data_IF_594983592353
#
_entry.id   IF_594983592353
#
_cell.length_a   1.000
_cell.length_b   1.000
_cell.length_c   1.000
_cell.angle_alpha   90.00
_cell.angle_beta   90.00
_cell.angle_gamma   90.00
#
_symmetry.space_group_name_H-M   'P 1'
#
loop_
_entity.id
_entity.type
_entity.pdbx_description
1 polymer ?
#
# COMPACT_ATOMS: atom_id res chain seq x y z
N UNK A 1 -38.89 29.35 -0.77
CA UNK A 1 -37.66 30.11 -1.63
C UNK A 1 -36.62 30.07 -0.45
N UNK A 2 -36.05 30.93 0.77
CA UNK A 2 -35.13 30.86 0.87
C UNK A 2 -34.65 30.16 1.90
N UNK A 3 -35.41 29.19 2.50
CA UNK A 3 -35.43 28.39 3.79
C UNK A 3 -34.96 26.99 2.90
N UNK A 4 -35.76 26.73 1.85
CA UNK A 4 -35.68 25.84 1.21
C UNK A 4 -34.13 25.82 0.32
N UNK A 5 -33.71 26.74 -0.47
CA UNK A 5 -32.46 26.70 -0.93
C UNK A 5 -31.40 26.80 -0.55
N UNK A 6 -31.47 27.30 1.16
CA UNK A 6 -30.59 26.72 2.49
C UNK A 6 -30.37 25.45 2.96
N UNK A 7 -31.59 24.83 2.83
CA UNK A 7 -31.54 23.26 3.60
C UNK A 7 -31.19 22.49 2.09
N UNK A 8 -31.01 22.69 0.98
CA UNK A 8 -30.50 21.97 -0.11
C UNK A 8 -29.21 22.47 -0.21
N UNK A 9 -28.73 23.30 0.14
CA UNK A 9 -27.12 23.41 0.35
C UNK A 9 -26.59 23.19 1.04
N UNK A 10 -27.26 22.81 2.77
CA UNK A 10 -26.91 22.36 3.90
C UNK A 10 -26.44 20.68 3.29
N UNK A 11 -27.83 20.18 2.46
CA UNK A 11 -27.93 18.77 2.42
C UNK A 11 -26.72 18.72 1.19
N UNK A 12 -26.43 19.28 0.51
CA UNK A 12 -25.92 19.01 -0.45
C UNK A 12 -24.11 19.07 -0.13
N UNK A 13 -24.14 19.99 0.92
CA UNK A 13 -22.80 20.29 1.67
C UNK A 13 -23.01 19.23 2.62
N UNK A 14 -23.56 18.66 3.44
CA UNK A 14 -23.21 17.65 4.24
C UNK A 14 -23.17 16.14 3.29
N UNK A 15 -23.75 15.93 2.11
CA UNK A 15 -23.87 14.48 1.53
C UNK A 15 -22.73 14.99 0.87
N UNK A 16 -22.47 16.12 0.39
CA UNK A 16 -20.16 16.16 -0.23
C UNK A 16 -19.66 15.80 0.79
N UNK A 17 -19.82 16.03 1.92
CA UNK A 17 -18.67 15.64 3.32
C UNK A 17 -18.84 14.08 3.69
N UNK A 18 -19.99 13.69 3.64
CA UNK A 18 -20.39 12.19 3.91
C UNK A 18 -19.71 11.46 2.78
N UNK A 19 -19.95 11.95 1.30
CA UNK A 19 -19.08 11.30 0.34
C UNK A 19 -17.74 11.43 0.66
N UNK A 20 -17.07 12.70 0.94
CA UNK A 20 -15.78 12.60 0.50
C UNK A 20 -15.20 12.07 2.05
N UNK A 21 -16.01 11.69 3.43
CA UNK A 21 -15.28 10.93 4.56
C UNK A 21 -15.68 9.32 3.67
N UNK A 22 -16.49 8.93 2.74
CA UNK A 22 -16.75 7.41 2.48
C UNK A 22 -16.13 6.95 1.12
N UNK A 23 -15.17 8.06 0.29
CA UNK A 23 -14.72 7.66 -0.29
C UNK A 23 -13.81 6.76 -0.18
N UNK A 24 -12.76 6.52 0.96
CA UNK A 24 -11.93 5.18 1.09
C UNK A 24 -12.76 3.93 1.12
N UNK A 25 -13.68 4.10 1.40
CA UNK A 25 -15.03 2.93 1.73
C UNK A 25 -15.17 2.00 0.67
N UNK A 26 -15.07 0.43 0.64
CA UNK A 26 -15.21 -0.12 0.41
C UNK A 26 -16.61 -0.60 -0.59
N UNK A 27 -17.31 0.33 -0.22
CA UNK A 27 -18.96 0.34 -0.83
C UNK A 27 -18.93 1.52 -1.16
N UNK A 28 -18.05 2.49 -1.56
CA UNK A 28 -18.09 3.58 -2.37
C UNK A 28 -18.76 3.28 -3.89
N UNK A 29 -19.73 4.58 -4.59
CA UNK A 29 -19.92 4.27 -5.44
C UNK A 29 -19.69 4.48 -6.60
N UNK A 30 -18.23 5.01 -6.47
CA UNK A 30 -17.53 6.15 -7.51
C UNK A 30 -16.27 4.74 -7.92
N UNK A 31 -16.11 3.86 -7.89
CA UNK A 31 -15.34 2.50 -7.89
C UNK A 31 -15.70 1.14 -8.12
N UNK A 32 -15.86 0.29 -8.75
CA UNK A 32 -15.60 -1.04 -9.00
C UNK A 32 -15.02 -1.61 -7.69
N UNK A 33 -15.36 -2.95 -7.35
CA UNK A 33 -15.01 -3.78 -6.88
C UNK A 33 -13.60 -3.95 -7.07
N UNK A 34 -13.39 -4.44 -8.21
CA UNK A 34 -12.02 -4.49 -8.89
C UNK A 34 -11.37 -3.32 -9.27
N UNK A 35 -11.58 -2.01 -9.38
CA UNK A 35 -10.88 -1.18 -9.05
C UNK A 35 -10.29 -0.94 -7.60
N UNK A 36 -10.83 -1.36 -6.87
CA UNK A 36 -10.45 -1.10 -5.28
C UNK A 36 -9.39 -2.01 -5.15
N UNK A 37 -9.30 -3.30 -5.33
CA UNK A 37 -8.43 -4.57 -5.24
C UNK A 37 -7.29 -4.07 -6.20
N UNK A 38 -7.63 -3.55 -7.21
CA UNK A 38 -6.16 -3.00 -7.94
C UNK A 38 -5.38 -1.98 -7.55
N UNK A 39 -6.13 -0.76 -6.84
CA UNK A 39 -5.25 0.37 -6.63
C UNK A 39 -4.72 -0.38 -4.87
N UNK A 40 -5.56 -0.94 -4.37
CA UNK A 40 -4.80 -1.98 -2.91
C UNK A 40 -3.48 -2.92 -3.29
N UNK A 41 -3.72 -3.79 -4.17
CA UNK A 41 -2.28 -4.16 -4.75
C UNK A 41 -1.59 -3.45 -5.04
N UNK A 42 -2.01 -2.78 -6.03
CA UNK A 42 -0.88 -1.73 -6.52
C UNK A 42 -0.27 -0.81 -5.26
N UNK A 43 -0.64 0.22 -4.00
CA UNK A 43 -0.23 0.17 -3.18
C UNK A 43 0.70 -0.50 -2.59
N UNK A 44 0.02 -1.57 -2.07
CA UNK A 44 0.45 -2.75 -1.28
C UNK A 44 1.80 -3.33 -1.91
N UNK A 45 2.19 -3.84 -3.29
CA UNK A 45 2.93 -4.20 -4.02
C UNK A 45 4.67 -3.94 -3.34
N UNK A 46 5.01 -3.00 -3.14
CA UNK A 46 6.38 -2.99 -2.50
C UNK A 46 6.73 -3.23 -1.35
N UNK A 47 5.83 -3.09 -0.54
CA UNK A 47 5.66 -3.63 1.03
C UNK A 47 5.26 -5.12 1.00
N UNK A 48 5.09 -5.51 0.21
CA UNK A 48 5.03 -6.80 0.64
C UNK A 48 6.02 -7.79 -0.45
N UNK A 49 6.82 -7.20 -1.39
CA UNK A 49 8.07 -7.26 -1.48
C UNK A 49 9.42 -7.28 -0.88
N UNK A 50 9.31 -6.55 0.03
CA UNK A 50 9.92 -5.52 0.82
C UNK A 50 10.06 -6.65 2.25
N UNK A 51 8.33 -7.34 2.46
CA UNK A 51 8.46 -8.64 3.54
C UNK A 51 9.05 -9.77 2.97
N UNK A 52 8.74 -10.48 1.95
CA UNK A 52 8.79 -11.58 1.10
C UNK A 52 10.90 -11.34 1.01
N UNK A 53 11.49 -10.12 0.78
CA UNK A 53 13.06 -10.05 0.99
C UNK A 53 13.41 -10.46 2.05
N UNK A 54 13.11 -9.46 2.79
CA UNK A 54 13.48 -9.61 4.37
C UNK A 54 13.18 -11.48 4.78
N UNK A 55 12.16 -12.08 4.57
CA UNK A 55 12.70 -13.53 5.00
C UNK A 55 13.69 -14.29 4.50
N UNK A 56 13.66 -14.04 2.89
CA UNK A 56 14.74 -14.67 2.44
C UNK A 56 16.11 -14.06 2.59
N UNK A 57 16.72 -12.55 3.06
CA UNK A 57 17.77 -12.28 3.79
C UNK A 57 17.90 -12.76 4.71
N UNK A 58 16.59 -13.05 5.49
CA UNK A 58 16.82 -13.37 7.08
C UNK A 58 17.24 -15.06 6.82
N UNK A 59 16.76 -16.05 6.10
CA UNK A 59 16.89 -17.34 6.17
C UNK A 59 18.14 -17.66 5.55
N UNK A 60 18.79 -16.66 4.61
CA UNK A 60 19.69 -17.01 3.97
C UNK A 60 21.05 -16.32 5.23
N UNK A 61 20.55 -15.80 6.30
CA UNK A 61 21.62 -15.24 7.06
C UNK A 61 21.98 -16.20 7.68
N UNK A 62 21.30 -17.71 7.93
CA UNK A 62 21.55 -18.68 8.65
C UNK A 62 22.54 -19.52 7.99
N UNK A 63 23.10 -19.60 6.93
CA UNK A 63 24.17 -20.13 5.68
C UNK A 63 25.29 -19.01 5.59
N UNK A 64 25.27 -18.45 5.79
CA UNK A 64 26.39 -17.20 5.37
C UNK A 64 26.11 -15.96 6.81
N UNK A 65 27.15 -15.24 7.22
CA UNK A 65 27.04 -14.76 8.52
C UNK A 65 26.66 -13.54 7.84
N UNK A 66 25.82 -13.03 7.30
CA UNK A 66 25.39 -11.26 6.62
C UNK A 66 24.73 -10.42 7.57
N UNK A 67 26.22 -9.44 7.43
CA UNK A 67 25.53 -8.15 8.41
C UNK A 67 23.89 -7.87 8.45
N UNK A 68 23.85 -7.37 9.63
CA UNK A 68 22.28 -6.80 9.69
C UNK A 68 22.16 -5.65 8.61
N UNK A 69 23.34 -4.62 8.36
CA UNK A 69 22.91 -3.69 7.11
C UNK A 69 22.35 -4.31 5.78
N UNK A 70 22.56 -5.07 5.44
CA UNK A 70 22.33 -5.99 4.28
C UNK A 70 20.95 -6.59 4.54
N UNK A 71 20.55 -7.14 5.50
CA UNK A 71 19.62 -7.98 5.68
C UNK A 71 17.87 -7.01 5.93
N UNK A 72 18.52 -5.34 6.47
CA UNK A 72 17.62 -4.62 6.51
C UNK A 72 17.57 -3.67 4.97
N UNK A 73 19.04 -3.50 4.79
CA UNK A 73 19.10 -2.28 3.49
C UNK A 73 18.71 -3.10 2.42
N UNK A 74 18.75 -4.12 1.98
CA UNK A 74 18.22 -5.12 0.32
C UNK A 74 16.80 -4.71 0.07
N UNK A 75 16.01 -5.24 1.23
CA UNK A 75 14.53 -5.05 1.17
C UNK A 75 14.05 -4.00 1.11
N UNK A 76 14.71 -2.72 1.88
CA UNK A 76 14.41 -1.09 1.87
C UNK A 76 14.69 -0.67 0.32
N UNK A 77 15.74 -1.23 -0.42
CA UNK A 77 16.14 -0.61 -1.62
C UNK A 77 15.20 -1.01 -2.46
N UNK A 78 15.33 -2.62 -2.48
CA UNK A 78 13.65 -2.92 -3.22
C UNK A 78 12.60 -2.63 -2.96
N UNK A 79 11.83 -2.17 -2.04
CA UNK A 79 10.57 -1.39 -1.58
C UNK A 79 10.82 -0.24 -2.86
N UNK A 80 12.16 0.91 -2.24
CA UNK A 80 11.89 1.96 -3.67
C UNK A 80 12.14 1.45 -4.79
N UNK A 81 12.76 0.79 -5.06
CA UNK A 81 12.76 0.40 -6.46
C UNK A 81 11.59 0.04 -7.23
N UNK A 82 11.25 -0.88 -6.70
CA UNK A 82 9.35 -1.52 -7.12
C UNK A 82 8.22 -0.05 -7.04
N UNK A 83 8.84 0.48 -6.05
CA UNK A 83 7.93 1.17 -5.85
C UNK A 83 7.42 2.86 -6.96
N UNK A 84 9.05 2.81 -7.04
CA UNK A 84 8.86 3.61 -8.51
C UNK A 84 8.84 3.43 -9.96
N UNK A 85 8.94 2.21 -9.81
CA UNK A 85 8.55 1.35 -11.37
C UNK A 85 7.03 1.54 -11.41
N UNK A 86 6.66 0.73 -9.87
CA UNK A 86 5.07 0.38 -10.42
C UNK A 86 4.45 2.13 -9.74
N UNK A 87 5.15 3.15 -9.14
CA UNK A 87 4.65 4.70 -10.08
C UNK A 87 4.61 4.67 -11.47
N UNK A 88 5.74 4.50 -12.46
CA UNK A 88 5.95 4.87 -13.69
C UNK A 88 5.12 3.96 -14.30
N UNK A 89 4.78 2.66 -14.33
CA UNK A 89 4.38 1.64 -15.14
C UNK A 89 3.45 0.61 -14.33
N UNK A 90 2.22 1.02 -14.50
CA UNK A 90 0.75 0.01 -14.04
C UNK A 90 0.97 -1.14 -14.74
N UNK A 91 1.86 -2.06 -14.39
CA UNK A 91 1.92 -3.51 -14.68
C UNK A 91 0.66 -4.23 -14.30
N UNK A 92 -0.60 -4.23 -14.74
CA UNK A 92 -1.83 -5.01 -14.15
C UNK A 92 -1.71 -6.30 -13.62
N UNK A 93 -1.07 -6.81 -15.10
CA UNK A 93 -0.60 -8.62 -14.45
C UNK A 93 0.24 -8.51 -13.83
N UNK A 94 1.06 -8.36 -13.48
CA UNK A 94 2.54 -8.52 -12.57
C UNK A 94 1.88 -8.58 -11.01
N UNK A 95 1.52 -7.44 -10.57
CA UNK A 95 0.85 -7.38 -8.81
C UNK A 95 -0.63 -8.19 -9.58
N UNK A 96 -1.63 -8.52 -10.06
CA UNK A 96 -2.01 -9.43 -9.93
C UNK A 96 -1.75 -10.77 -10.02
N UNK A 97 -0.77 -11.59 -10.61
CA UNK A 97 -0.33 -12.96 -10.37
C UNK A 97 0.63 -12.73 -9.50
N UNK A 98 1.02 -11.56 -8.79
CA UNK A 98 1.76 -11.75 -7.37
C UNK A 98 0.87 -11.94 -6.50
N UNK A 99 -0.14 -11.25 -6.62
CA UNK A 99 -0.99 -11.48 -5.32
C UNK A 99 -1.88 -12.22 -5.58
N UNK A 100 -1.76 -13.03 -6.65
CA UNK A 100 -2.94 -14.30 -6.43
C UNK A 100 -1.84 -15.39 -6.37
N UNK A 101 -0.12 -15.56 -5.87
CA UNK A 101 0.63 -16.16 -5.54
C UNK A 101 1.59 -16.17 -4.44
N UNK A 102 2.72 -15.23 -4.46
CA UNK A 102 3.38 -15.05 -3.47
C UNK A 102 2.51 -14.12 -2.21
N UNK A 103 1.96 -13.01 -3.20
CA UNK A 103 1.39 -11.72 -2.02
C UNK A 103 0.22 -12.08 -1.80
N UNK A 104 -0.22 -13.52 -1.65
CA UNK A 104 -1.65 -13.75 -0.98
C UNK A 104 -1.48 -13.76 0.60
N UNK A 105 -2.30 -13.52 1.68
CA UNK A 105 -2.05 -13.18 2.77
C UNK A 105 -1.91 -14.13 3.47
N UNK A 106 -2.48 -15.22 2.93
CA UNK A 106 -2.44 -17.01 3.33
C UNK A 106 -1.16 -17.45 2.92
N UNK A 107 -0.63 -17.28 1.96
CA UNK A 107 0.56 -17.71 1.60
C UNK A 107 1.65 -17.17 2.76
N UNK A 108 1.91 -15.79 2.63
CA UNK A 108 2.36 -14.86 3.30
C UNK A 108 2.72 -15.27 4.97
N UNK A 109 1.66 -15.65 5.64
CA UNK A 109 1.39 -16.26 6.82
C UNK A 109 1.56 -17.47 6.92
N UNK A 110 1.97 -18.59 6.02
CA UNK A 110 2.59 -19.18 5.58
C UNK A 110 4.31 -19.42 5.57
N UNK A 111 4.45 -18.25 4.90
CA UNK A 111 5.81 -18.23 4.78
C UNK A 111 6.19 -17.80 6.23
N UNK A 112 5.57 -16.59 6.69
CA UNK A 112 5.89 -16.35 7.91
C UNK A 112 6.54 -17.27 9.04
N UNK A 113 5.20 -18.15 9.31
CA UNK A 113 5.54 -19.61 10.03
C UNK A 113 6.30 -20.41 10.11
N UNK A 114 6.78 -20.56 8.50
CA UNK A 114 8.00 -21.37 7.66
C UNK A 114 9.07 -21.00 8.38
N UNK A 115 9.46 -19.72 7.99
CA UNK A 115 10.48 -18.87 8.28
C UNK A 115 10.79 -18.67 9.49
N UNK A 116 9.69 -18.58 10.65
CA UNK A 116 9.75 -18.67 11.84
C UNK A 116 10.34 -19.70 12.79
N UNK A 117 10.18 -20.96 12.08
CA UNK A 117 9.98 -22.35 12.82
C UNK A 117 11.56 -22.69 12.09
N UNK A 118 11.80 -22.55 11.07
CA UNK A 118 13.20 -22.60 10.24
C UNK A 118 14.35 -21.41 11.46
N UNK A 119 14.02 -20.40 11.85
CA UNK A 119 15.14 -19.26 12.60
C UNK A 119 15.04 -19.67 13.85
N UNK A 120 14.15 -20.21 14.87
CA UNK A 120 13.92 -20.87 16.02
C UNK A 120 14.88 -21.93 15.86
N UNK A 121 14.83 -22.86 15.17
CA UNK A 121 15.44 -24.39 15.03
C UNK A 121 17.17 -24.03 15.16
N UNK A 122 17.02 -23.12 14.39
CA UNK A 122 18.80 -22.75 14.03
C UNK A 122 18.90 -21.68 15.12
N UNK A 123 18.43 -21.44 16.46
CA UNK A 123 18.87 -20.57 17.76
C UNK A 123 18.86 -19.13 17.10
N UNK A 124 18.40 -18.28 16.03
CA UNK A 124 17.81 -17.21 15.32
C UNK A 124 16.87 -16.88 16.17
N UNK A 125 16.71 -16.29 17.34
CA UNK A 125 15.27 -15.90 18.12
C UNK A 125 15.16 -14.72 17.77
N UNK A 126 16.32 -13.62 17.56
CA UNK A 126 16.06 -12.49 17.26
C UNK A 126 15.31 -12.28 16.23
N UNK A 127 15.89 -12.52 14.65
CA UNK A 127 14.92 -12.92 13.64
C UNK A 127 13.88 -13.35 12.96
N UNK A 128 13.31 -14.15 13.63
CA UNK A 128 12.40 -14.76 14.33
C UNK A 128 10.82 -13.74 14.54
N UNK A 129 11.30 -13.32 15.89
CA UNK A 129 10.56 -12.25 16.01
C UNK A 129 10.93 -10.87 15.31
N UNK A 130 11.53 -10.46 14.25
CA UNK A 130 11.36 -9.49 13.16
C UNK A 130 10.44 -9.90 11.93
N UNK A 131 10.87 -11.28 11.45
CA UNK A 131 9.62 -11.49 10.82
C UNK A 131 8.13 -11.88 10.92
N UNK A 132 7.75 -11.80 12.50
CA UNK A 132 6.43 -11.42 13.38
C UNK A 132 6.20 -10.38 13.00
N UNK A 133 6.70 -9.55 13.50
CA UNK A 133 6.86 -8.15 13.52
C UNK A 133 6.50 -7.33 12.13
N UNK A 134 7.41 -8.15 10.96
CA UNK A 134 7.36 -7.76 9.60
C UNK A 134 5.78 -7.99 9.01
N UNK A 135 5.44 -9.39 9.77
CA UNK A 135 4.01 -9.91 9.05
C UNK A 135 2.61 -9.16 9.25
N UNK A 136 3.15 -8.69 10.77
CA UNK A 136 1.75 -6.97 11.02
C UNK A 136 1.90 -5.89 10.55
N UNK A 137 2.73 -5.99 9.40
CA UNK A 137 2.96 -4.22 8.64
C UNK A 137 3.31 -3.45 9.58
N UNK A 138 4.09 -3.55 10.85
CA UNK A 138 5.12 -3.03 11.61
C UNK A 138 6.51 -2.45 11.14
N UNK A 139 6.86 -2.92 9.84
CA UNK A 139 7.98 -2.75 9.29
C UNK A 139 7.65 -1.57 7.99
N UNK A 140 6.36 -1.30 7.61
CA UNK A 140 5.88 -0.22 7.13
C UNK A 140 6.21 0.80 7.25
N UNK A 141 6.52 0.85 8.46
CA UNK A 141 6.68 2.33 8.96
C UNK A 141 8.24 2.73 7.76
N UNK A 142 8.84 1.88 8.01
CA UNK A 142 10.60 2.32 7.22
C UNK A 142 10.23 2.09 5.55
N UNK A 143 9.06 1.66 5.08
CA UNK A 143 9.04 1.31 3.50
C UNK A 143 8.98 2.65 2.58
N UNK A 144 9.94 3.07 2.12
CA UNK A 144 10.15 4.54 1.37
C UNK A 144 9.45 4.44 0.06
N UNK A 145 8.73 3.67 0.42
CA UNK A 145 8.10 3.21 -1.19
C UNK A 145 6.46 4.60 -0.95
N UNK A 146 6.15 4.35 0.27
CA UNK A 146 4.87 5.29 0.65
C UNK A 146 5.71 6.51 0.81
N UNK A 147 6.99 6.51 1.29
CA UNK A 147 6.99 8.11 1.39
C UNK A 147 7.29 9.18 -0.12
N UNK A 148 7.49 7.85 -1.09
CA UNK A 148 7.38 8.50 -2.53
C UNK A 148 6.27 8.58 -3.35
N UNK A 149 5.23 7.54 -2.75
CA UNK A 149 3.64 8.08 -3.38
C UNK A 149 3.27 9.53 -2.47
N UNK A 150 3.59 9.57 -0.94
CA UNK A 150 2.98 10.59 -0.58
C UNK A 150 3.73 12.14 -1.33
N UNK A 151 5.19 12.31 -1.41
CA UNK A 151 5.77 13.25 -2.64
C UNK A 151 5.23 13.23 -3.61
N UNK A 152 5.02 12.11 -4.16
CA UNK A 152 4.31 12.21 -5.87
C UNK A 152 2.84 12.86 -5.60
N UNK A 153 2.16 12.05 -4.97
CA UNK A 153 0.86 12.56 -4.95
C UNK A 153 0.51 14.26 -4.89
N UNK A 154 1.16 15.17 -3.65
CA UNK A 154 1.49 16.17 -3.26
C UNK A 154 0.91 17.22 -4.53
N UNK A 155 1.41 17.24 -5.13
CA UNK A 155 1.21 17.84 -6.46
C UNK A 155 -0.20 17.61 -7.04
N UNK A 156 -0.68 16.98 -6.14
CA UNK A 156 -2.37 16.42 -6.58
C UNK A 156 -3.47 16.84 -5.62
N UNK A 157 -2.39 17.34 -4.46
CA UNK A 157 -3.39 17.18 -3.33
C UNK A 157 -4.39 16.49 -3.11
N UNK A 158 -3.97 15.40 -3.13
CA UNK A 158 -4.81 14.09 -3.02
C UNK A 158 -4.24 13.11 -2.29
N UNK A 159 -4.58 11.79 -1.84
CA UNK A 159 -3.80 10.59 -1.50
C UNK A 159 -3.52 10.00 -2.51
N UNK A 160 -2.31 9.36 -2.55
CA UNK A 160 -1.33 8.38 -3.30
C UNK A 160 -2.84 7.27 -4.50
N UNK A 161 -3.46 6.36 -3.68
CA UNK A 161 -4.47 5.87 -4.61
C UNK A 161 -5.68 6.72 -5.06
N UNK A 162 -6.31 7.63 -5.01
CA UNK A 162 -6.78 8.11 -5.73
C UNK A 162 -5.92 8.90 -6.72
N UNK A 163 -4.69 9.18 -7.01
CA UNK A 163 -3.92 9.38 -7.73
C UNK A 163 -3.30 8.91 -8.41
N UNK A 164 -3.31 7.43 -7.84
CA UNK A 164 -3.70 6.27 -9.16
C UNK A 164 -4.61 6.36 -10.16
N UNK A 165 -5.90 6.37 -9.52
CA UNK A 165 -7.39 6.54 -10.21
C UNK A 165 -7.45 7.38 -11.97
N UNK A 166 -7.11 8.63 -11.01
CA UNK A 166 -6.72 9.53 -11.52
C UNK A 166 -5.31 9.30 -12.98
N UNK A 167 -4.98 8.59 -12.87
CA UNK A 167 -3.71 8.99 -13.71
C UNK A 167 -3.83 7.45 -14.02
N UNK A 168 -4.21 6.34 -14.23
CA UNK A 168 -4.39 5.18 -14.68
C UNK A 168 -5.87 4.80 -15.60
N UNK A 169 -7.02 5.52 -15.05
CA UNK A 169 -8.18 5.13 -14.93
C UNK A 169 -8.65 6.21 -15.80
N UNK A 170 -8.21 7.76 -15.44
CA UNK A 170 -8.56 8.88 -16.20
C UNK A 170 -9.67 9.49 -15.00
N UNK A 171 -10.06 8.81 -14.13
CA UNK A 171 -11.50 9.22 -13.43
C UNK A 171 -11.05 10.45 -12.69
N UNK A 172 -12.16 11.34 -12.79
CA UNK A 172 -12.41 12.60 -11.74
C UNK A 172 -13.42 12.59 -10.70
N UNK A 173 -12.70 13.01 -9.84
CA UNK A 173 -13.57 12.89 -8.69
C UNK A 173 -14.52 14.04 -7.79
N UNK A 174 -15.30 13.89 -7.16
CA UNK A 174 -16.53 15.63 -6.94
C UNK A 174 -15.89 15.72 -6.28
N UNK A 175 -14.87 15.99 -4.91
CA UNK A 175 -13.85 16.63 -4.45
C UNK A 175 -12.58 17.22 -4.72
N UNK A 176 -12.71 16.85 -6.03
CA UNK A 176 -11.41 17.27 -7.09
C UNK A 176 -12.47 19.02 -7.05
N UNK A 177 -13.01 19.88 -7.11
CA UNK A 177 -13.87 21.06 -6.95
C UNK A 177 -13.50 21.79 -6.05
N UNK A 178 -13.63 21.01 -4.95
CA UNK A 178 -13.45 21.65 -3.78
C UNK A 178 -12.31 22.19 -3.12
N UNK A 179 -10.64 21.45 -4.01
CA UNK A 179 -9.69 21.79 -3.90
C UNK A 179 -9.05 22.76 -4.87
N UNK A 180 -9.84 22.92 -5.93
CA UNK A 180 -9.66 24.05 -6.82
C UNK A 180 -10.07 25.52 -6.18
N UNK A 181 -11.06 25.93 -5.83
CA UNK A 181 -11.60 26.85 -5.07
C UNK A 181 -10.51 26.86 -4.13
N UNK A 182 -9.68 28.22 -5.34
CA UNK A 182 -8.90 28.87 -3.29
C UNK A 182 -10.26 29.30 -2.35
N UNK A 183 -9.98 29.77 -1.58
CA UNK A 183 -10.58 30.55 -0.27
C UNK A 183 -10.07 31.72 -0.22
#
# INVERSE_FOLDING_TARGET
MKQEEKIQEYIDKESTRFATANIYRLDNIYLTHQQKIEVEHWYQLPMKIMFVTLCICMLYSTYDALALKWIIGIPIILDLMIGLLNWSINIKKVYTTFFLTIGNNFVLWGLTLVTMGFLIYNGKYFYAVLVLIGQFGLISILSPSLYVYTILSKKYKMHPKWVFFKRFYSMYFPFEKEIEQPN
#
